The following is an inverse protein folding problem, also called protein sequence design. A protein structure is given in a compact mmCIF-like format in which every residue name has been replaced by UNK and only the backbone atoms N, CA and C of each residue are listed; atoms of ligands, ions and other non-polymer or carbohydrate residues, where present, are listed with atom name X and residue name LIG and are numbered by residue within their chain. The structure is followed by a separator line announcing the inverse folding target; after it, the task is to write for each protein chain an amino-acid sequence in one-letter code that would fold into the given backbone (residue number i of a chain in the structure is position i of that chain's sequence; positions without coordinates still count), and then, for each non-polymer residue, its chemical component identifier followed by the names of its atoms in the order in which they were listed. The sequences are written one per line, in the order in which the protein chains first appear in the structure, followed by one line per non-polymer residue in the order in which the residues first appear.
data_IF_560044656250
#
_entry.id   IF_560044656250
#
_cell.length_a   1.000
_cell.length_b   1.000
_cell.length_c   1.000
_cell.angle_alpha   90.00
_cell.angle_beta   90.00
_cell.angle_gamma   90.00
#
_symmetry.space_group_name_H-M   'P 1'
#
loop_
_entity.id
_entity.type
_entity.pdbx_description
1 polymer ?
#
# COMPACT_ATOMS: atom_id res chain seq x y z
N UNK A 1 -20.72 -1.68 -8.17
CA UNK A 1 -21.10 -1.97 -6.25
C UNK A 1 -19.89 -3.29 -7.30
N UNK A 2 -19.15 -3.86 -6.37
CA UNK A 2 -19.15 -5.33 -6.25
C UNK A 2 -19.29 -5.94 -5.51
N UNK A 3 -20.63 -7.04 -5.59
CA UNK A 3 -20.52 -8.03 -4.79
C UNK A 3 -19.47 -8.75 -3.90
N UNK A 4 -19.22 -8.67 -2.40
CA UNK A 4 -17.99 -9.49 -1.88
C UNK A 4 -19.05 -10.94 -2.04
N UNK A 5 -18.12 -11.48 -2.73
CA UNK A 5 -18.75 -13.10 -2.74
C UNK A 5 -18.15 -13.97 -1.50
N UNK A 6 -19.23 -14.03 -0.89
CA UNK A 6 -19.02 -14.62 0.17
C UNK A 6 -17.74 -16.05 -0.19
N UNK A 7 -16.98 -16.25 0.15
CA UNK A 7 -16.12 -17.69 -0.29
C UNK A 7 -17.05 -19.07 -0.18
N UNK A 8 -17.65 -19.48 -0.88
CA UNK A 8 -18.30 -20.86 -1.06
C UNK A 8 -17.19 -22.09 -0.47
N UNK A 9 -15.89 -22.01 -1.09
CA UNK A 9 -14.63 -22.81 -0.90
C UNK A 9 -13.51 -22.49 0.00
N UNK A 10 -13.29 -22.98 1.12
CA UNK A 10 -11.96 -22.26 1.66
C UNK A 10 -11.23 -23.64 1.53
N UNK A 11 -11.23 -25.14 0.76
CA UNK A 11 -10.29 -25.58 0.47
C UNK A 11 -10.38 -26.42 -0.61
N UNK A 12 -9.36 -27.19 -1.14
CA UNK A 12 -9.70 -28.07 -2.37
C UNK A 12 -9.94 -29.19 -2.11
N UNK A 13 -11.13 -29.86 -2.99
CA UNK A 13 -10.86 -31.24 -2.92
C UNK A 13 -10.12 -32.35 -3.46
N UNK A 14 -9.64 -33.48 -2.93
CA UNK A 14 -8.67 -34.37 -3.42
C UNK A 14 -8.29 -34.63 -5.02
N UNK A 15 -9.44 -34.41 -5.49
CA UNK A 15 -9.29 -34.59 -6.69
C UNK A 15 -8.74 -33.08 -7.35
N UNK A 16 -8.91 -31.80 -6.74
CA UNK A 16 -8.56 -30.61 -7.43
C UNK A 16 -9.33 -30.36 -8.28
N UNK A 17 -10.81 -30.62 -8.46
CA UNK A 17 -11.69 -30.50 -10.09
C UNK A 17 -10.93 -30.85 -10.99
N UNK A 18 -10.21 -31.97 -10.89
CA UNK A 18 -9.58 -32.51 -11.95
C UNK A 18 -8.50 -31.23 -12.53
N UNK A 19 -8.21 -30.81 -12.17
CA UNK A 19 -7.02 -29.56 -12.43
C UNK A 19 -5.60 -29.66 -11.48
N UNK A 20 -4.34 -29.95 -12.24
CA UNK A 20 -3.49 -30.08 -11.70
C UNK A 20 -2.76 -28.62 -10.79
N UNK A 21 -2.61 -29.08 -10.19
CA UNK A 21 -1.82 -28.11 -8.62
C UNK A 21 -0.36 -28.59 -8.20
N UNK A 22 0.12 -27.43 -8.42
CA UNK A 22 2.31 -27.49 -7.94
C UNK A 22 2.52 -26.98 -6.81
N UNK A 23 1.84 -26.19 -6.44
CA UNK A 23 2.49 -25.05 -5.59
C UNK A 23 1.11 -24.70 -4.47
N UNK A 24 1.07 -23.92 -3.19
CA UNK A 24 0.30 -23.25 -2.60
C UNK A 24 -0.26 -22.33 -3.08
N UNK A 25 0.59 -21.14 -3.81
CA UNK A 25 -0.03 -20.27 -5.29
C UNK A 25 -0.90 -20.69 -5.93
N UNK A 26 -1.19 -22.02 -6.75
CA UNK A 26 -1.87 -22.55 -7.40
C UNK A 26 -2.93 -23.20 -6.89
N UNK A 27 -3.16 -23.33 -5.52
CA UNK A 27 -4.03 -24.02 -4.51
C UNK A 27 -4.72 -22.66 -4.49
N UNK A 28 -4.13 -21.29 -4.18
CA UNK A 28 -5.02 -19.85 -3.52
C UNK A 28 -6.08 -19.34 -5.44
N UNK A 29 -5.00 -19.92 -6.70
CA UNK A 29 -5.67 -19.40 -8.12
C UNK A 29 -7.30 -20.12 -8.03
N UNK A 30 -6.90 -21.90 -7.74
CA UNK A 30 -7.66 -22.53 -8.01
C UNK A 30 -9.29 -22.63 -6.89
N UNK A 31 -8.72 -22.26 -5.98
CA UNK A 31 -10.16 -21.99 -4.66
C UNK A 31 -10.54 -20.19 -5.16
N UNK A 32 -9.89 -19.36 -6.11
CA UNK A 32 -10.43 -17.93 -6.28
C UNK A 32 -11.31 -18.48 -7.59
N UNK A 33 -10.92 -19.58 -8.46
CA UNK A 33 -11.19 -19.69 -9.47
C UNK A 33 -12.57 -20.35 -9.17
N UNK A 34 -12.19 -21.17 -8.57
CA UNK A 34 -14.03 -21.82 -8.46
C UNK A 34 -14.85 -21.29 -7.54
N UNK A 35 -14.55 -20.15 -6.60
CA UNK A 35 -15.39 -18.81 -6.26
C UNK A 35 -15.91 -17.97 -7.02
N UNK A 36 -15.49 -17.61 -8.23
CA UNK A 36 -15.76 -16.81 -9.00
C UNK A 36 -16.66 -17.69 -10.61
N UNK A 37 -15.92 -18.38 -10.45
CA UNK A 37 -17.07 -19.33 -11.80
C UNK A 37 -18.25 -20.78 -11.37
N UNK A 38 -17.76 -21.11 -10.28
CA UNK A 38 -18.78 -22.21 -9.57
C UNK A 38 -18.15 -23.88 -9.92
N UNK A 39 -17.67 -24.46 -8.73
CA UNK A 39 -17.36 -25.81 -9.28
C UNK A 39 -18.04 -26.59 -11.00
N UNK A 40 -19.49 -26.64 -10.68
CA UNK A 40 -20.04 -26.81 -11.71
C UNK A 40 -19.27 -26.46 -13.13
N UNK A 41 -19.06 -25.59 -13.13
CA UNK A 41 -18.33 -25.12 -14.26
C UNK A 41 -17.60 -25.25 -14.30
N UNK A 42 -16.28 -25.17 -13.41
CA UNK A 42 -14.96 -25.28 -13.33
C UNK A 42 -14.86 -27.04 -13.95
N UNK A 43 -15.80 -27.89 -13.09
CA UNK A 43 -15.67 -29.76 -13.38
C UNK A 43 -15.71 -29.91 -14.70
N UNK A 44 -16.88 -29.27 -15.73
CA UNK A 44 -17.57 -29.14 -16.87
C UNK A 44 -16.13 -28.85 -17.65
N UNK A 45 -15.63 -27.72 -17.07
CA UNK A 45 -14.09 -27.35 -18.63
C UNK A 45 -13.08 -28.29 -18.41
N UNK A 46 -12.77 -28.48 -17.10
CA UNK A 46 -11.50 -29.59 -16.94
C UNK A 46 -12.16 -31.12 -17.52
N UNK A 47 -13.32 -31.30 -17.59
CA UNK A 47 -14.05 -33.04 -17.91
C UNK A 47 -13.48 -32.64 -19.43
N UNK A 48 -13.67 -31.42 -20.28
CA UNK A 48 -14.19 -31.41 -21.29
C UNK A 48 -12.31 -31.10 -22.15
N UNK A 49 -11.56 -30.93 -21.59
CA UNK A 49 -10.36 -30.41 -21.97
C UNK A 49 -9.52 -31.73 -21.77
N UNK A 50 -10.03 -32.58 -20.65
CA UNK A 50 -9.15 -33.85 -20.50
C UNK A 50 -9.39 -34.98 -21.09
N UNK A 51 -10.68 -34.75 -21.81
CA UNK A 51 -11.15 -35.76 -22.82
C UNK A 51 -10.10 -35.35 -24.46
N UNK A 52 -9.98 -34.26 -24.16
CA UNK A 52 -9.43 -34.12 -25.63
C UNK A 52 -7.86 -34.34 -25.66
N UNK A 53 -7.20 -34.32 -24.90
CA UNK A 53 -6.01 -34.14 -24.38
C UNK A 53 -5.47 -34.90 -22.79
N UNK A 54 -6.17 -36.62 -22.80
CA UNK A 54 -5.81 -37.24 -21.55
C UNK A 54 -4.63 -37.30 -21.45
N UNK A 55 -3.41 -37.32 -22.31
CA UNK A 55 -2.07 -37.30 -21.40
C UNK A 55 -1.37 -35.96 -20.88
N UNK A 56 -2.20 -34.99 -20.50
CA UNK A 56 -1.52 -33.22 -20.72
C UNK A 56 -2.21 -33.20 -19.40
N UNK A 57 -1.42 -32.72 -18.23
CA UNK A 57 -2.11 -32.09 -17.38
C UNK A 57 -2.41 -30.48 -17.47
N UNK A 58 -3.55 -30.40 -16.69
CA UNK A 58 -4.71 -29.36 -16.83
C UNK A 58 -3.78 -28.43 -15.72
N UNK A 59 -3.17 -27.33 -15.99
CA UNK A 59 -2.71 -26.24 -15.26
C UNK A 59 -3.83 -25.34 -14.94
N UNK A 60 -3.60 -24.97 -14.22
CA UNK A 60 -4.99 -24.07 -13.22
C UNK A 60 -4.09 -22.45 -14.31
N UNK A 61 -3.60 -22.27 -14.51
CA UNK A 61 -3.13 -21.22 -15.66
C UNK A 61 -4.00 -21.30 -16.92
N UNK A 62 -4.13 -22.25 -17.02
CA UNK A 62 -4.83 -22.57 -18.51
C UNK A 62 -5.97 -22.76 -18.47
N UNK A 63 -6.97 -22.89 -17.55
CA UNK A 63 -8.11 -22.50 -17.15
C UNK A 63 -8.43 -20.78 -17.25
N UNK A 64 -7.55 -20.11 -15.92
CA UNK A 64 -7.64 -18.97 -15.85
C UNK A 64 -7.67 -17.71 -17.34
N UNK A 65 -6.58 -18.62 -18.47
CA UNK A 65 -6.50 -17.84 -19.72
C UNK A 65 -7.71 -18.17 -20.35
N UNK A 66 -7.94 -19.87 -20.27
CA UNK A 66 -9.92 -20.14 -21.20
C UNK A 66 -10.78 -18.87 -20.59
N UNK A 67 -11.25 -18.64 -19.39
CA UNK A 67 -11.95 -17.55 -19.13
C UNK A 67 -11.96 -16.44 -18.97
N UNK A 68 -10.40 -16.39 -19.71
CA UNK A 68 -9.99 -14.92 -19.39
C UNK A 68 -9.81 -14.26 -18.59
N UNK A 69 -9.57 -14.64 -17.32
CA UNK A 69 -9.75 -14.29 -15.90
C UNK A 69 -8.35 -13.86 -15.35
N UNK A 70 -8.25 -12.47 -14.45
CA UNK A 70 -7.11 -12.44 -13.88
C UNK A 70 -6.82 -12.23 -12.72
N UNK A 71 -6.67 -13.54 -12.06
CA UNK A 71 -6.37 -13.30 -10.44
C UNK A 71 -5.77 -12.52 -9.88
N UNK A 72 -6.53 -11.45 -8.88
CA UNK A 72 -6.18 -10.61 -8.09
C UNK A 72 -4.86 -10.73 -7.20
N UNK A 73 -4.27 -9.33 -7.12
CA UNK A 73 -2.82 -9.76 -6.26
C UNK A 73 -3.39 -10.27 -4.87
N UNK A 74 -4.19 -9.63 -4.13
CA UNK A 74 -5.26 -9.87 -2.74
C UNK A 74 -5.43 -11.34 -2.34
N UNK A 75 -5.25 -12.12 -3.42
CA UNK A 75 -5.28 -14.02 -3.52
C UNK A 75 -3.80 -14.71 -2.95
N UNK A 76 -2.68 -13.93 -3.26
CA UNK A 76 -1.38 -14.12 -3.19
C UNK A 76 -0.87 -13.84 -1.99
N UNK A 77 -1.53 -12.54 -1.00
CA UNK A 77 -1.18 -12.10 -0.51
C UNK A 77 -1.89 -11.22 0.37
N UNK A 78 -2.06 -11.41 1.54
CA UNK A 78 -2.56 -10.26 2.35
C UNK A 78 -1.92 -9.03 2.16
N UNK A 79 -2.11 -8.16 1.85
CA UNK A 79 -1.72 -6.64 1.72
C UNK A 79 -2.12 -5.65 2.70
N UNK A 80 -0.93 -6.52 3.95
CA UNK A 80 -0.51 -6.24 5.07
C UNK A 80 0.28 -4.62 5.22
N UNK A 81 -0.42 -4.07 4.13
CA UNK A 81 -0.05 -2.34 4.43
C UNK A 81 -1.37 -2.12 5.39
N UNK A 82 -0.46 -1.97 6.85
CA UNK A 82 -1.01 -1.43 8.29
C UNK A 82 -1.57 -0.25 8.34
N UNK A 83 -0.67 0.62 7.95
CA UNK A 83 -0.56 1.85 7.98
C UNK A 83 -0.57 2.79 6.39
N UNK A 84 -1.03 3.78 6.26
CA UNK A 84 -1.19 4.78 5.06
C UNK A 84 -0.88 6.26 5.02
N UNK A 85 -0.46 6.87 4.58
CA UNK A 85 0.31 7.73 4.88
C UNK A 85 -0.01 9.12 3.89
N UNK A 86 -0.45 10.54 4.31
CA UNK A 86 -0.13 11.45 3.30
C UNK A 86 0.68 12.23 3.78
N UNK A 87 1.83 12.47 2.37
CA UNK A 87 3.55 13.11 2.67
C UNK A 87 3.16 14.34 1.94
N UNK A 88 3.95 15.19 2.78
CA UNK A 88 4.37 16.38 2.14
C UNK A 88 6.30 16.16 2.35
N UNK A 89 6.76 16.32 0.93
CA UNK A 89 7.75 16.31 0.88
C UNK A 89 8.69 17.78 0.33
N UNK A 90 9.30 18.36 1.65
CA UNK A 90 9.70 19.72 0.87
C UNK A 90 10.95 19.78 0.04
N UNK A 91 11.35 20.41 -1.05
CA UNK A 91 12.56 20.49 -1.39
C UNK A 91 13.78 21.43 -1.34
N UNK A 92 14.79 20.95 -0.43
CA UNK A 92 15.57 21.68 0.15
C UNK A 92 15.84 23.32 -0.19
N UNK A 93 15.18 23.59 -1.52
CA UNK A 93 15.91 25.13 -1.70
C UNK A 93 14.28 25.83 -2.13
N UNK A 94 13.12 25.02 -0.78
CA UNK A 94 12.06 25.25 -0.68
C UNK A 94 11.85 25.84 -1.99
N UNK A 95 11.71 25.36 -3.42
CA UNK A 95 11.25 26.06 -4.03
C UNK A 95 9.67 25.46 -4.53
N UNK A 96 9.34 23.98 -4.09
CA UNK A 96 8.24 23.49 -4.39
C UNK A 96 8.07 22.30 -3.40
N UNK A 97 7.02 21.78 -3.15
CA UNK A 97 6.28 20.75 -1.89
C UNK A 97 5.92 19.57 -3.02
N UNK A 98 5.91 18.61 -2.35
CA UNK A 98 5.13 17.58 -3.16
C UNK A 98 4.12 16.86 -2.53
N UNK A 99 3.15 16.96 -2.24
CA UNK A 99 1.86 16.25 -1.97
C UNK A 99 1.83 14.82 -2.36
N UNK A 100 1.63 13.82 -1.47
CA UNK A 100 1.12 12.64 -1.91
C UNK A 100 0.36 11.28 -1.15
N UNK A 101 0.27 10.64 -1.52
CA UNK A 101 0.13 8.93 -0.75
C UNK A 101 1.10 7.76 -0.89
N UNK A 102 1.44 7.26 0.56
CA UNK A 102 1.98 6.31 0.39
C UNK A 102 1.76 4.75 1.75
N UNK A 103 1.78 3.66 1.19
CA UNK A 103 1.91 2.50 2.34
C UNK A 103 3.63 2.33 2.88
N UNK A 104 4.08 3.47 2.53
CA UNK A 104 5.74 2.85 3.14
C UNK A 104 6.52 4.12 3.13
N UNK A 105 5.72 4.74 3.89
CA UNK A 105 6.75 6.00 4.44
C UNK A 105 7.58 5.04 5.62
N UNK A 106 8.71 5.85 5.73
CA UNK A 106 9.34 7.24 4.88
C UNK A 106 10.28 6.87 3.85
N UNK A 107 9.93 5.13 3.43
CA UNK A 107 10.91 4.98 2.55
C UNK A 107 10.19 5.25 1.04
N UNK A 108 9.47 6.20 0.97
CA UNK A 108 8.67 6.79 -0.31
C UNK A 108 9.67 7.85 -0.55
N UNK A 109 10.20 8.48 0.18
CA UNK A 109 11.34 9.61 -0.21
C UNK A 109 12.59 9.04 -1.01
N UNK A 110 12.69 8.05 -0.75
CA UNK A 110 14.35 7.11 -1.29
C UNK A 110 13.66 6.90 -2.87
N UNK A 111 12.23 7.03 -3.39
CA UNK A 111 12.07 6.72 -4.46
C UNK A 111 12.29 7.88 -5.60
N UNK A 112 12.84 9.06 -5.24
CA UNK A 112 13.33 10.06 -5.68
C UNK A 112 14.71 10.39 -5.40
N UNK A 113 15.68 9.96 -4.92
CA UNK A 113 16.51 9.66 -5.15
C UNK A 113 17.29 8.29 -6.26
N UNK A 114 16.86 7.25 -5.74
CA UNK A 114 17.06 5.89 -5.80
C UNK A 114 17.41 5.93 -7.95
N UNK A 115 18.63 6.09 -8.20
CA UNK A 115 18.52 6.04 -9.54
C UNK A 115 18.90 5.08 -9.84
N UNK A 116 18.93 4.47 -11.78
CA UNK A 116 19.60 2.75 -11.58
C UNK A 116 20.82 3.12 -11.94
N UNK A 117 21.73 3.75 -11.60
CA UNK A 117 23.07 3.65 -11.08
C UNK A 117 23.07 3.58 -9.19
N UNK A 118 23.84 2.87 -8.94
CA UNK A 118 23.62 2.32 -7.50
C UNK A 118 25.15 2.48 -7.17
N UNK A 119 24.69 3.80 -6.81
CA UNK A 119 25.38 5.03 -6.00
C UNK A 119 25.23 4.39 -4.79
N UNK A 120 26.34 4.20 -3.08
CA UNK A 120 25.35 3.38 -2.44
C UNK A 120 24.60 4.43 -1.23
N UNK A 121 25.09 5.72 -1.40
CA UNK A 121 24.56 6.93 -0.49
C UNK A 121 23.65 7.86 -0.53
N UNK A 122 22.12 7.26 -0.86
CA UNK A 122 21.49 7.59 -1.01
C UNK A 122 20.75 8.55 0.48
N UNK A 123 21.61 8.20 1.65
CA UNK A 123 20.83 9.57 2.70
C UNK A 123 21.34 10.63 2.84
N UNK A 124 22.65 10.23 1.29
CA UNK A 124 23.29 12.13 1.41
C UNK A 124 22.41 12.71 0.19
N UNK A 125 22.24 12.01 -0.67
CA UNK A 125 21.14 12.70 -1.93
C UNK A 125 19.98 12.87 -1.70
N UNK A 126 19.57 12.17 -0.33
CA UNK A 126 17.92 12.93 0.08
C UNK A 126 18.01 13.81 1.03
N UNK A 127 18.84 14.13 1.84
CA UNK A 127 19.51 15.68 2.76
C UNK A 127 19.53 16.34 1.84
N UNK A 128 20.16 16.49 0.44
CA UNK A 128 20.72 17.61 -0.56
C UNK A 128 19.74 17.45 -0.93
N UNK A 129 18.66 16.87 -1.39
CA UNK A 129 17.57 17.31 -2.28
C UNK A 129 16.22 18.01 -1.44
N UNK A 130 16.10 16.87 0.28
CA UNK A 130 14.47 17.58 0.48
C UNK A 130 14.82 18.15 2.09
N UNK A 131 14.48 18.80 2.30
CA UNK A 131 14.39 19.30 3.67
C UNK A 131 13.61 18.45 4.78
N UNK A 132 13.90 18.00 5.46
CA UNK A 132 13.72 16.82 5.98
C UNK A 132 12.97 17.14 7.59
N UNK A 133 13.20 18.39 7.84
CA UNK A 133 12.55 18.82 8.87
C UNK A 133 11.06 19.34 8.47
N UNK A 134 11.28 20.04 7.42
CA UNK A 134 9.83 20.36 6.97
C UNK A 134 8.81 19.37 6.27
N UNK A 135 9.56 18.14 5.54
CA UNK A 135 8.78 17.04 5.38
C UNK A 135 8.10 16.00 6.11
N UNK A 136 7.31 16.13 5.81
CA UNK A 136 6.25 15.28 6.92
C UNK A 136 5.23 14.36 6.37
N UNK A 137 4.83 13.15 7.31
CA UNK A 137 3.46 12.69 6.91
C UNK A 137 2.24 12.56 8.46
N UNK A 138 1.35 12.26 7.36
CA UNK A 138 0.34 12.44 8.31
C UNK A 138 -0.69 10.86 7.95
N UNK A 139 -0.84 10.40 9.32
CA UNK A 139 -1.21 8.82 9.23
C UNK A 139 -2.88 9.14 9.07
N UNK A 140 -2.91 8.22 8.27
CA UNK A 140 -4.64 7.77 7.70
C UNK A 140 -5.36 6.24 7.80
N UNK A 141 -6.55 6.32 8.14
CA UNK A 141 -7.11 4.77 8.32
C UNK A 141 -7.27 4.31 7.22
N UNK A 142 -7.31 4.07 6.24
CA UNK A 142 -7.05 3.63 5.09
C UNK A 142 -6.54 4.16 4.08
N UNK A 143 -6.07 2.99 2.94
CA UNK A 143 -5.33 3.32 1.44
C UNK A 143 -7.02 4.38 0.89
N UNK A 144 -8.10 4.32 1.18
CA UNK A 144 -9.08 4.81 0.47
C UNK A 144 -9.09 6.23 1.11
N UNK A 145 -9.54 6.29 2.29
CA UNK A 145 -9.09 7.66 3.00
C UNK A 145 -7.56 8.37 2.97
N UNK A 146 -6.84 7.81 2.59
CA UNK A 146 -5.31 8.37 2.47
C UNK A 146 -5.46 9.25 0.83
N UNK A 147 -5.78 8.40 -0.22
CA UNK A 147 -5.95 8.82 -1.40
C UNK A 147 -7.40 9.60 -1.42
N UNK A 148 -8.50 9.35 -0.72
CA UNK A 148 -9.20 11.03 -0.75
C UNK A 148 -8.66 12.22 0.12
N UNK A 149 -7.69 12.40 1.09
CA UNK A 149 -7.11 13.20 1.29
C UNK A 149 -6.27 14.02 0.44
N UNK A 150 -5.32 13.08 -0.33
CA UNK A 150 -5.06 13.57 -1.19
C UNK A 150 -5.26 14.27 -2.38
N UNK A 151 -6.32 13.73 -3.09
CA UNK A 151 -7.23 14.47 -4.12
C UNK A 151 -7.69 15.41 -3.91
N UNK A 152 -8.46 15.39 -2.71
CA UNK A 152 -8.53 16.66 -2.09
C UNK A 152 -8.40 17.75 -1.72
N UNK A 153 -6.93 17.61 -0.80
CA UNK A 153 -5.66 18.46 -1.28
C UNK A 153 -5.75 19.17 -2.41
N UNK A 154 -5.24 18.57 -3.25
CA UNK A 154 -4.30 18.96 -4.58
C UNK A 154 -5.64 19.33 -5.71
N UNK A 155 -6.73 19.17 -5.07
CA UNK A 155 -8.13 20.32 -5.93
C UNK A 155 -8.44 21.24 -5.21
N UNK A 156 -8.08 21.51 -4.03
CA UNK A 156 -8.06 22.85 -2.80
C UNK A 156 -6.96 24.10 -3.41
N UNK A 157 -5.64 23.25 -3.28
CA UNK A 157 -4.51 24.13 -3.29
C UNK A 157 -3.92 24.17 -5.11
N UNK A 158 -5.19 23.49 -6.19
CA UNK A 158 -4.58 23.33 -7.55
C UNK A 158 -3.94 24.53 -8.05
N UNK A 159 -4.68 25.42 -7.94
CA UNK A 159 -4.30 27.43 -8.47
C UNK A 159 -2.87 27.57 -7.83
N UNK A 160 -2.12 26.80 -6.96
CA UNK A 160 -0.55 26.66 -6.55
C UNK A 160 0.37 25.55 -6.96
N UNK A 161 -0.38 25.14 -7.95
CA UNK A 161 0.43 24.08 -8.88
C UNK A 161 1.96 24.97 -9.14
N UNK A 162 3.06 24.20 -9.07
CA UNK A 162 4.34 24.40 -10.03
C UNK A 162 4.58 23.67 -10.89
N UNK A 163 5.45 23.46 -11.84
CA UNK A 163 6.69 22.81 -12.59
C UNK A 163 7.58 21.84 -11.82
N UNK A 164 7.15 20.66 -12.16
CA UNK A 164 7.65 19.62 -11.89
C UNK A 164 9.35 19.91 -11.67
N UNK A 165 10.15 19.55 -10.35
CA UNK A 165 11.21 19.41 -10.47
C UNK A 165 12.28 18.68 -11.35
N UNK A 166 11.75 17.80 -12.00
CA UNK A 166 12.38 16.95 -13.33
C UNK A 166 12.97 18.01 -14.42
N UNK A 167 12.08 18.82 -14.63
CA UNK A 167 12.26 20.15 -15.69
C UNK A 167 13.92 21.14 -15.23
N UNK A 168 14.39 21.10 -13.76
CA UNK A 168 15.44 21.63 -13.22
C UNK A 168 16.76 20.51 -13.15
N UNK A 169 16.04 18.88 -13.30
CA UNK A 169 16.94 18.50 -13.25
C UNK A 169 17.58 17.48 -11.66
N UNK A 170 16.31 18.13 -10.83
CA UNK A 170 16.77 17.39 -9.44
C UNK A 170 16.21 16.03 -9.20
N UNK A 171 15.77 15.72 -10.13
CA UNK A 171 14.61 14.26 -10.28
C UNK A 171 14.44 13.94 -11.27
N UNK A 172 14.60 12.62 -11.42
CA UNK A 172 14.73 11.23 -12.66
C UNK A 172 13.00 11.33 -13.25
N UNK A 173 12.73 11.10 -14.10
CA UNK A 173 11.59 11.28 -14.80
C UNK A 173 10.71 9.75 -14.68
N UNK A 174 11.04 8.99 -13.77
CA UNK A 174 10.66 7.28 -13.91
C UNK A 174 10.26 7.66 -11.54
N UNK A 175 10.70 8.68 -11.47
CA UNK A 175 10.53 8.31 -9.37
C UNK A 175 9.05 8.24 -9.62
N UNK A 176 7.93 8.48 -10.13
CA UNK A 176 7.05 8.53 -9.50
C UNK A 176 6.41 9.54 -9.05
N UNK A 177 7.39 10.64 -9.06
CA UNK A 177 6.73 12.34 -8.70
C UNK A 177 6.31 13.35 -9.54
N UNK A 178 6.23 12.97 -11.24
CA UNK A 178 6.05 13.64 -12.15
C UNK A 178 4.60 14.80 -12.00
N UNK A 179 4.15 14.50 -11.08
CA UNK A 179 2.32 15.11 -11.29
C UNK A 179 2.44 15.85 -9.94
N UNK A 180 1.67 16.68 -9.82
CA UNK A 180 1.56 17.60 -8.48
C UNK A 180 2.23 18.17 -7.74
N UNK A 181 3.54 19.14 -8.36
CA UNK A 181 3.94 19.62 -7.02
C UNK A 181 3.21 21.52 -6.94
N UNK A 182 3.60 21.37 -5.48
CA UNK A 182 2.72 22.99 -5.02
C UNK A 182 3.81 23.85 -4.71
N UNK A 183 3.45 25.04 -4.83
CA UNK A 183 4.53 26.56 -4.15
C UNK A 183 4.71 26.16 -2.95
N UNK A 184 5.73 26.45 -2.75
CA UNK A 184 6.40 26.71 -0.57
C UNK A 184 5.53 27.41 -0.42
N UNK A 185 5.09 28.40 -0.46
CA UNK A 185 4.00 29.11 0.45
C UNK A 185 2.89 28.51 0.73
N UNK A 186 2.87 28.03 -0.10
CA UNK A 186 1.39 26.98 0.10
C UNK A 186 1.59 25.93 1.64
N UNK A 187 2.35 25.72 2.38
CA UNK A 187 3.19 24.83 2.90
C UNK A 187 2.33 25.09 4.27
N UNK A 188 2.21 25.96 4.79
CA UNK A 188 1.20 25.98 6.23
C UNK A 188 -0.31 25.52 5.99
N UNK A 189 -0.78 26.50 4.75
CA UNK A 189 -1.74 26.20 4.59
C UNK A 189 -2.70 24.92 4.29
N UNK A 190 -1.89 24.00 3.72
CA UNK A 190 -1.88 22.61 3.24
C UNK A 190 -1.32 21.71 4.76
N UNK A 191 -0.22 21.91 5.75
CA UNK A 191 -0.46 21.36 6.33
C UNK A 191 -1.71 21.56 7.30
N UNK A 192 -2.28 22.39 7.53
CA UNK A 192 -3.37 23.21 8.33
C UNK A 192 -4.51 22.13 7.51
N UNK A 193 -4.37 21.61 6.07
CA UNK A 193 -5.89 21.21 6.00
C UNK A 193 -5.55 19.59 5.83
N UNK A 194 -4.39 19.29 5.56
CA UNK A 194 -4.33 17.64 6.03
C UNK A 194 -4.28 17.54 7.03
N UNK A 195 -3.34 18.02 8.17
CA UNK A 195 -3.50 17.78 9.66
C UNK A 195 -5.06 17.25 10.72
N UNK A 196 -5.45 17.64 10.70
CA UNK A 196 -7.44 17.41 11.41
C UNK A 196 -7.87 16.31 10.83
N UNK A 197 -7.87 15.82 9.24
CA UNK A 197 -8.04 14.64 8.51
C UNK A 197 -7.01 13.63 8.90
N UNK A 198 -5.77 13.25 9.21
CA UNK A 198 -5.20 12.63 9.90
C UNK A 198 -5.08 12.40 10.97
N UNK A 199 -5.10 11.19 11.77
CA UNK A 199 -4.55 10.48 13.00
C UNK A 199 -3.75 11.44 13.46
N UNK A 200 -3.94 12.51 14.34
CA UNK A 200 -3.13 13.42 15.06
C UNK A 200 -1.80 13.15 15.67
N UNK A 201 -0.96 12.19 15.17
CA UNK A 201 -0.34 11.83 14.74
C UNK A 201 0.94 12.10 13.95
N UNK A 202 1.14 13.46 13.59
CA UNK A 202 2.39 13.23 12.17
C UNK A 202 3.32 12.50 12.50
N UNK A 203 4.38 12.47 11.79
CA UNK A 203 6.08 11.94 11.45
C UNK A 203 6.38 12.80 10.58
N UNK A 204 7.90 13.52 11.34
CA UNK A 204 8.68 14.22 10.61
C UNK A 204 9.71 13.19 10.10
N UNK A 205 10.15 13.76 8.96
CA UNK A 205 10.94 13.58 8.09
C UNK A 205 12.48 13.75 8.61
N UNK A 206 12.97 13.43 10.38
CA UNK A 206 14.23 14.00 10.74
C UNK A 206 14.14 12.73 11.25
N UNK A 207 15.51 12.25 10.90
CA UNK A 207 16.36 11.62 10.59
C UNK A 207 16.54 10.58 12.26
N UNK A 208 15.45 10.50 12.90
CA UNK A 208 15.59 8.86 13.96
C UNK A 208 15.17 7.37 12.79
N UNK A 209 15.48 7.76 11.30
CA UNK A 209 14.81 7.08 10.33
C UNK A 209 15.38 5.12 10.32
N UNK A 210 16.63 5.17 11.22
CA UNK A 210 17.10 3.71 10.90
C UNK A 210 16.84 3.03 12.67
N UNK A 211 17.01 3.78 12.99
CA UNK A 211 16.54 3.53 15.16
C UNK A 211 15.57 2.88 15.34
N UNK A 212 14.07 3.90 14.88
CA UNK A 212 13.06 3.20 15.16
C UNK A 212 12.16 2.48 14.57
N UNK A 213 13.00 1.95 13.55
CA UNK A 213 12.51 0.72 12.54
C UNK A 213 12.98 -0.85 13.27
N UNK A 214 14.96 -0.41 13.77
CA UNK A 214 14.77 -1.78 14.36
C UNK A 214 14.18 -1.87 15.79
N UNK A 215 13.34 -0.71 16.51
CA UNK A 215 12.46 -1.21 17.42
C UNK A 215 10.97 -1.79 17.69
N UNK A 216 10.82 -1.75 16.44
CA UNK A 216 9.10 -1.73 15.92
C UNK A 216 9.10 -3.28 15.66
N UNK A 217 10.10 -4.08 15.21
CA UNK A 217 9.73 -5.75 15.18
C UNK A 217 9.56 -6.45 15.94
N UNK A 218 9.75 -5.82 17.71
CA UNK A 218 9.90 -6.37 18.88
C UNK A 218 8.38 -5.85 19.71
N UNK A 219 7.70 -5.49 19.37
CA UNK A 219 6.15 -5.12 19.95
C UNK A 219 5.34 -6.70 19.15
N UNK A 220 5.44 -7.50 19.59
CA UNK A 220 4.14 -8.11 19.99
C UNK A 220 3.78 -8.34 21.08
N UNK A 221 2.65 -7.22 21.52
CA UNK A 221 2.04 -6.72 22.61
C UNK A 221 0.66 -6.96 22.54
N UNK A 222 -0.20 -6.57 23.59
CA UNK A 222 -1.44 -7.46 23.37
C UNK A 222 -2.55 -6.45 23.18
N UNK A 223 -3.38 -6.94 22.46
CA UNK A 223 -5.07 -6.62 22.54
C UNK A 223 -5.60 -5.63 23.52
N UNK A 224 -6.16 -4.96 23.28
CA UNK A 224 -6.61 -3.66 23.90
C UNK A 224 -8.11 -4.19 24.27
N UNK A 225 -8.03 -5.36 25.70
CA UNK A 225 -9.05 -5.83 26.20
C UNK A 225 -9.40 -4.73 27.41
N UNK A 226 -10.18 -4.04 27.70
CA UNK A 226 -10.78 -2.81 28.23
C UNK A 226 -11.39 -3.38 29.38
N UNK A 227 -10.61 -3.60 30.62
CA UNK A 227 -11.51 -3.75 32.12
C UNK A 227 -11.55 -2.85 32.77
N UNK A 228 -12.22 -1.87 32.97
CA UNK A 228 -12.68 -1.06 34.21
C UNK A 228 -12.76 -1.93 35.00
N UNK A 229 -11.59 -1.44 36.30
CA UNK A 229 -11.90 -1.49 37.69
C UNK A 229 -13.06 -0.66 37.87
N UNK A 230 -14.12 -1.74 38.63
CA UNK A 230 -15.10 -1.09 39.76
C UNK A 230 -15.18 -1.13 40.97
N UNK A 231 -15.44 -0.04 42.33
CA UNK A 231 -15.67 -0.91 43.82
C UNK A 231 -14.43 -0.17 44.52
N UNK A 232 -14.26 0.99 45.27
CA UNK A 232 -14.49 1.28 46.51
C UNK A 232 -13.52 1.26 47.33
N UNK A 233 -13.54 1.96 49.01
CA UNK A 233 -12.69 2.39 49.57
C UNK A 233 -12.20 1.27 50.98
N UNK A 234 -11.69 1.83 51.73
CA UNK A 234 -11.49 1.49 53.19
C UNK A 234 -9.94 2.30 53.72
N UNK A 235 -10.83 3.14 54.95
CA UNK A 235 -10.21 4.18 55.69
C UNK A 235 -8.84 3.01 56.60
N UNK A 236 -8.07 4.21 56.90
CA UNK A 236 -7.77 4.05 58.41
C UNK A 236 -6.07 4.98 58.06
N UNK A 237 -5.88 5.89 59.03
CA UNK A 237 -6.07 6.03 60.21
C UNK A 237 -5.39 7.91 60.12
#
# INVERSE_FOLDING_TARGET
MRKELIPIFTNLPEDNFGVHVEDEMDVQRLLWLVNQIGETKLRKSAAKRNKYYPDRKLFVSVILKRFQLKVPPNVYAEVKVLIYWVYLLVLHDHSAIKVGMTGRWPNRAYDFVKTANYTKNFDEALVVLFDTEMSVAFCASSKSAAAEIEDETKKVFAHRRVPSPYERGLINYDCGGHTEWFDHSAYAEIIEHVAPIGLRTSLRANLTWKDQMQGLDTISGPACSGETPLTSPCAAT
#
